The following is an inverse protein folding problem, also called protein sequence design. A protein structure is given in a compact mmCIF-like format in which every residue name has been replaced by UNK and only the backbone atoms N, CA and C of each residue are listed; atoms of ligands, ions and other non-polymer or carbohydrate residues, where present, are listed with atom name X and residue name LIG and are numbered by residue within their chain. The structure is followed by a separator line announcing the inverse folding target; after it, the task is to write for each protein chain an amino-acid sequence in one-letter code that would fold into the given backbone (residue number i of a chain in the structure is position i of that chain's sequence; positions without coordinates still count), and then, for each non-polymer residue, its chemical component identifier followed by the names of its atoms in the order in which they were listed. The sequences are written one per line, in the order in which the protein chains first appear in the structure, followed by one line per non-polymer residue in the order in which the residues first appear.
data_IF_532721412602
#
_entry.id   IF_532721412602
#
_cell.length_a   1.000
_cell.length_b   1.000
_cell.length_c   1.000
_cell.angle_alpha   90.00
_cell.angle_beta   90.00
_cell.angle_gamma   90.00
#
_symmetry.space_group_name_H-M   'P 1'
#
loop_
_entity.id
_entity.type
_entity.pdbx_description
1 polymer ?
#
# COMPACT_ATOMS: atom_id res chain seq x y z
N UNK A 1 -2.58 2.07 -24.90
CA UNK A 1 -3.65 2.51 -23.65
C UNK A 1 -3.13 1.95 -22.53
N UNK A 2 -3.33 2.92 -21.51
CA UNK A 2 -2.47 3.05 -20.28
C UNK A 2 -3.01 2.48 -19.18
N UNK A 3 -2.52 1.23 -18.41
CA UNK A 3 -3.30 0.92 -17.22
C UNK A 3 -2.66 1.43 -16.04
N UNK A 4 -3.24 2.08 -15.18
CA UNK A 4 -2.95 2.85 -13.94
C UNK A 4 -3.37 1.26 -12.64
N UNK A 5 -2.06 0.49 -12.11
CA UNK A 5 -2.42 -0.09 -11.57
C UNK A 5 -2.15 0.26 -9.83
N UNK A 6 -3.19 0.04 -8.98
CA UNK A 6 -3.10 0.37 -7.73
C UNK A 6 -4.08 0.03 -6.47
N UNK A 7 -4.38 0.98 -5.79
CA UNK A 7 -5.56 0.57 -4.93
C UNK A 7 -6.24 1.84 -4.81
N UNK A 8 -7.78 1.71 -4.84
CA UNK A 8 -8.37 3.01 -5.27
C UNK A 8 -8.22 4.21 -3.81
N UNK A 9 -7.80 3.27 -2.36
CA UNK A 9 -8.10 4.19 -1.32
C UNK A 9 -6.37 4.59 -1.21
N UNK A 10 -6.00 5.01 -2.25
CA UNK A 10 -4.24 5.75 -2.00
C UNK A 10 -4.32 6.86 -2.63
N UNK A 11 -3.70 7.95 -2.09
CA UNK A 11 -3.68 9.00 -2.12
C UNK A 11 -2.73 9.25 -3.51
N UNK A 12 -1.88 8.21 -3.37
CA UNK A 12 -1.00 8.63 -4.86
C UNK A 12 -2.11 8.07 -5.82
N UNK A 13 -2.37 7.40 -5.97
CA UNK A 13 -3.18 6.73 -7.00
C UNK A 13 -4.40 7.69 -7.38
N UNK A 14 -5.13 8.27 -6.43
CA UNK A 14 -5.87 9.41 -6.28
C UNK A 14 -4.99 10.31 -7.14
N UNK A 15 -4.38 11.18 -7.19
CA UNK A 15 -3.14 12.05 -7.39
C UNK A 15 -2.76 11.48 -9.12
N UNK A 16 -2.76 10.75 -9.33
CA UNK A 16 -2.19 9.88 -10.71
C UNK A 16 -3.55 10.53 -11.70
N UNK A 17 -4.64 9.52 -11.08
CA UNK A 17 -5.89 9.35 -11.81
C UNK A 17 -6.11 11.02 -12.55
N UNK A 18 -5.98 12.08 -11.39
CA UNK A 18 -6.78 13.19 -11.48
C UNK A 18 -5.39 14.32 -12.59
N UNK A 19 -4.04 13.55 -12.64
CA UNK A 19 -3.50 13.97 -13.66
C UNK A 19 -3.59 12.99 -15.04
N UNK A 20 -4.01 12.22 -15.15
CA UNK A 20 -4.59 11.65 -16.35
C UNK A 20 -5.57 11.84 -16.76
N UNK A 21 -6.42 12.33 -16.13
CA UNK A 21 -7.62 13.12 -16.31
C UNK A 21 -7.96 14.28 -16.97
N UNK A 22 -6.92 15.32 -16.24
CA UNK A 22 -6.45 16.69 -16.59
C UNK A 22 -5.40 16.65 -18.19
N UNK A 23 -4.92 15.91 -18.20
CA UNK A 23 -4.59 15.67 -19.53
C UNK A 23 -4.90 15.05 -20.45
N UNK A 24 -6.41 14.65 -20.29
CA UNK A 24 -7.50 13.97 -21.20
C UNK A 24 -6.45 12.55 -21.79
N UNK A 25 -6.09 11.58 -20.95
CA UNK A 25 -5.36 10.76 -21.40
C UNK A 25 -5.83 9.49 -21.35
N UNK A 26 -5.85 8.70 -22.08
CA UNK A 26 -7.05 7.64 -22.02
C UNK A 26 -6.51 7.14 -20.69
N UNK A 27 -7.59 6.13 -19.93
CA UNK A 27 -6.42 5.36 -18.88
C UNK A 27 -7.48 4.13 -18.21
N UNK A 28 -6.76 2.74 -18.47
CA UNK A 28 -7.72 1.71 -17.33
C UNK A 28 -7.24 1.39 -15.47
N UNK A 29 -8.33 2.11 -14.73
CA UNK A 29 -7.75 1.63 -13.56
C UNK A 29 -8.02 0.07 -13.45
N UNK A 30 -6.91 -0.36 -12.61
CA UNK A 30 -6.77 -1.70 -12.48
C UNK A 30 -6.56 -1.89 -10.79
N UNK A 31 -7.49 -2.27 -9.67
CA UNK A 31 -7.88 -2.35 -8.36
C UNK A 31 -7.04 -3.90 -8.04
N UNK A 32 -6.28 -4.06 -7.74
CA UNK A 32 -5.71 -5.23 -7.00
C UNK A 32 -6.56 -5.45 -5.95
N UNK A 33 -7.07 -5.37 -5.18
CA UNK A 33 -8.13 -5.76 -4.24
C UNK A 33 -9.53 -6.10 -4.88
N UNK A 34 -10.05 -5.76 -6.21
CA UNK A 34 -11.32 -6.26 -6.76
C UNK A 34 -10.85 -6.99 -7.53
N UNK A 35 -9.94 -6.56 -8.97
CA UNK A 35 -9.72 -7.21 -9.96
C UNK A 35 -8.26 -8.60 -9.91
N UNK A 36 -7.76 -8.16 -8.47
CA UNK A 36 -7.36 -8.65 -7.81
C UNK A 36 -5.61 -8.77 -8.29
N UNK A 37 -4.60 -9.58 -8.00
CA UNK A 37 -2.99 -9.80 -8.30
C UNK A 37 -2.59 -10.87 -9.08
N UNK A 38 -2.43 -11.52 -10.16
CA UNK A 38 -2.31 -12.54 -10.60
C UNK A 38 -0.50 -12.79 -10.10
N UNK A 39 -0.07 -13.92 -9.53
CA UNK A 39 1.22 -14.08 -9.49
C UNK A 39 2.48 -14.21 -10.98
N UNK A 40 1.79 -14.06 -12.19
CA UNK A 40 2.27 -13.59 -13.68
C UNK A 40 2.57 -12.31 -13.49
N UNK A 41 1.77 -11.70 -13.20
CA UNK A 41 1.59 -9.96 -13.30
C UNK A 41 2.48 -9.19 -11.89
N UNK A 42 2.43 -10.22 -11.06
CA UNK A 42 3.46 -9.86 -9.77
C UNK A 42 4.77 -9.97 -10.00
N UNK A 43 5.18 -11.22 -10.55
CA UNK A 43 6.69 -11.85 -11.15
C UNK A 43 7.19 -10.44 -12.24
N UNK A 44 5.94 -10.08 -13.31
CA UNK A 44 6.49 -9.11 -14.39
C UNK A 44 6.82 -7.99 -13.28
N UNK A 45 6.04 -7.33 -12.41
CA UNK A 45 6.90 -5.94 -11.99
C UNK A 45 7.81 -6.43 -10.89
N UNK A 46 8.00 -7.45 -10.55
CA UNK A 46 9.17 -7.67 -9.61
C UNK A 46 10.55 -7.32 -10.15
N UNK A 47 10.80 -8.25 -11.93
CA UNK A 47 11.37 -8.49 -12.99
C UNK A 47 11.85 -6.89 -13.45
N UNK A 48 10.86 -5.80 -13.61
CA UNK A 48 10.59 -4.79 -13.85
C UNK A 48 11.65 -3.80 -12.96
N UNK A 49 11.16 -3.61 -11.44
CA UNK A 49 10.88 -2.73 -10.63
C UNK A 49 11.49 -3.26 -9.05
N UNK A 50 11.97 -4.49 -8.87
CA UNK A 50 12.38 -5.09 -8.04
C UNK A 50 11.00 -5.23 -7.06
N UNK A 51 10.97 -6.29 -6.07
CA UNK A 51 10.21 -6.52 -5.13
C UNK A 51 9.67 -5.20 -3.79
N UNK A 52 11.48 -4.61 -3.53
CA UNK A 52 11.37 -3.69 -2.41
C UNK A 52 10.51 -2.41 -2.88
N UNK A 53 10.45 -2.22 -4.36
CA UNK A 53 9.96 -0.70 -4.97
C UNK A 53 8.52 -1.25 -4.81
N UNK A 54 7.74 -2.21 -4.87
CA UNK A 54 6.53 -3.07 -4.52
C UNK A 54 5.83 -2.85 -3.21
N UNK A 55 7.22 -3.05 -2.52
CA UNK A 55 6.71 -3.14 -0.60
C UNK A 55 6.55 -2.11 -0.25
N UNK A 56 5.63 -1.01 0.50
CA UNK A 56 5.74 0.13 0.96
C UNK A 56 5.54 -0.50 2.76
N UNK A 57 7.28 0.08 3.02
CA UNK A 57 8.15 0.31 4.03
C UNK A 57 7.97 1.26 5.09
N UNK A 58 7.42 2.04 4.45
CA UNK A 58 7.26 3.22 5.26
C UNK A 58 5.90 3.59 5.81
N UNK A 59 4.76 2.33 5.44
CA UNK A 59 3.07 2.07 5.84
C UNK A 59 3.09 2.16 7.61
N UNK A 60 2.26 2.31 8.03
CA UNK A 60 1.99 1.63 9.49
C UNK A 60 1.99 0.12 9.53
N UNK A 61 1.15 -0.50 8.50
CA UNK A 61 1.49 -2.03 7.89
C UNK A 61 2.57 -2.68 8.53
N UNK A 62 3.45 -2.16 7.79
CA UNK A 62 5.29 -2.24 8.25
C UNK A 62 5.82 -2.11 9.41
N UNK A 63 5.12 -0.93 9.69
CA UNK A 63 5.38 -0.59 11.22
C UNK A 63 5.02 -1.47 11.85
N UNK A 64 3.92 -1.83 12.21
CA UNK A 64 3.25 -2.39 13.35
C UNK A 64 3.56 -4.04 13.14
N UNK A 65 4.26 -5.02 12.06
CA UNK A 65 5.24 -5.54 11.81
C UNK A 65 6.28 -6.13 12.79
N UNK A 66 7.25 -4.73 12.56
CA UNK A 66 8.88 -4.50 12.88
C UNK A 66 8.30 -4.40 14.58
N UNK A 67 7.76 -3.67 14.88
CA UNK A 67 7.67 -3.82 16.72
C UNK A 67 8.04 -5.17 17.06
N UNK A 68 8.17 -5.12 17.82
CA UNK A 68 8.36 -6.51 18.80
C UNK A 68 7.19 -6.59 19.91
N UNK A 69 6.34 -6.97 20.30
CA UNK A 69 5.13 -7.46 21.22
C UNK A 69 5.14 -6.37 21.87
N UNK A 70 4.80 -5.14 21.98
CA UNK A 70 4.63 -4.50 23.40
C UNK A 70 3.92 -5.07 24.40
N UNK A 71 5.11 -5.83 25.77
CA UNK A 71 4.71 -5.66 26.88
C UNK A 71 3.85 -4.87 27.77
N UNK A 72 2.62 -5.04 27.76
CA UNK A 72 1.93 -4.08 28.38
C UNK A 72 2.17 -4.11 29.80
N UNK A 73 3.48 -3.76 30.18
CA UNK A 73 3.51 -3.54 31.84
C UNK A 73 2.27 -2.82 32.56
N UNK A 74 1.34 -3.22 33.21
CA UNK A 74 0.33 -3.03 33.67
C UNK A 74 0.78 -2.66 35.26
N UNK A 75 1.82 -1.99 35.49
CA UNK A 75 2.28 -1.03 36.40
C UNK A 75 1.12 0.19 37.03
N UNK A 76 -0.19 -0.62 37.53
CA UNK A 76 -0.89 0.57 37.84
C UNK A 76 -0.63 0.97 39.56
N UNK A 77 -0.02 2.11 39.87
CA UNK A 77 0.13 2.66 40.95
C UNK A 77 -0.68 2.23 41.85
N UNK A 78 -0.92 1.75 43.28
CA UNK A 78 -2.10 1.39 44.42
C UNK A 78 -1.96 2.60 45.05
N UNK A 79 -2.83 3.60 44.24
CA UNK A 79 -3.24 4.42 45.43
C UNK A 79 -3.52 4.13 46.74
N UNK A 80 -2.55 4.71 47.75
CA UNK A 80 -2.63 4.57 49.42
C UNK A 80 -3.76 5.19 49.77
N UNK A 81 -4.66 4.72 50.39
CA UNK A 81 -6.22 5.20 51.15
C UNK A 81 -5.24 5.75 52.38
#
# INVERSE_FOLDING_TARGET
MVTLYGIKNCDTIKKARHWLEANNIDYRFHDYRVDGLDSELLNGFINELGWEALLNTRGTTWRNWTKPPAIKSSMRPLRRH
#
